data_IF_427649913739
#
_entry.id   IF_427649913739
#
_cell.length_a   1.000
_cell.length_b   1.000
_cell.length_c   1.000
_cell.angle_alpha   90.00
_cell.angle_beta   90.00
_cell.angle_gamma   90.00
#
_symmetry.space_group_name_H-M   'P 1'
#
loop_
_entity.id
_entity.type
_entity.pdbx_description
1 polymer ?
#
# COMPACT_ATOMS: atom_id res chain seq x y z
N UNK A 1 14.81 7.33 3.53
CA UNK A 1 14.15 6.70 3.70
C UNK A 1 13.71 7.70 5.21
N UNK A 2 14.06 8.12 6.16
CA UNK A 2 13.92 8.69 7.03
C UNK A 2 13.13 9.66 7.37
N UNK A 3 13.17 10.94 6.01
CA UNK A 3 12.22 11.89 6.20
C UNK A 3 11.05 12.02 6.15
N UNK A 4 10.77 10.47 5.21
CA UNK A 4 9.32 10.45 5.20
C UNK A 4 8.76 9.96 6.20
N UNK A 5 9.44 9.11 7.00
CA UNK A 5 9.03 8.38 8.13
C UNK A 5 8.70 9.61 9.11
N UNK A 6 9.29 10.70 8.92
CA UNK A 6 9.78 11.73 10.06
C UNK A 6 8.14 12.45 9.86
N UNK A 7 7.84 12.62 8.75
CA UNK A 7 6.76 13.36 8.18
C UNK A 7 5.25 12.95 8.42
N UNK A 8 5.22 11.21 8.98
CA UNK A 8 4.13 10.56 8.70
C UNK A 8 3.94 10.37 10.43
N UNK A 9 5.31 10.79 11.06
CA UNK A 9 5.15 10.51 12.21
C UNK A 9 4.81 12.06 13.07
N UNK A 10 5.01 12.89 12.12
CA UNK A 10 4.31 14.12 12.38
C UNK A 10 2.77 14.35 12.07
N UNK A 11 2.50 13.29 11.41
CA UNK A 11 1.07 13.42 10.63
C UNK A 11 0.20 12.53 11.77
N UNK A 12 1.00 11.86 12.81
CA UNK A 12 0.23 10.90 13.73
C UNK A 12 -0.27 9.48 12.99
N UNK A 13 0.69 9.06 11.72
CA UNK A 13 0.25 7.89 11.20
C UNK A 13 1.32 6.96 10.82
N UNK A 14 1.80 7.18 11.77
CA UNK A 14 3.08 6.06 12.28
C UNK A 14 3.69 6.49 13.86
N UNK A 15 4.09 5.30 14.18
CA UNK A 15 4.87 5.43 15.65
C UNK A 15 6.03 4.84 16.12
N UNK A 16 7.24 5.95 16.37
CA UNK A 16 8.21 5.26 16.65
C UNK A 16 8.34 4.83 17.83
N UNK A 17 9.33 3.53 18.07
CA UNK A 17 9.66 3.42 19.31
C UNK A 17 11.38 2.35 19.35
N UNK A 18 12.00 2.84 20.37
CA UNK A 18 13.14 2.48 20.51
C UNK A 18 13.17 0.62 20.37
N UNK A 19 13.99 -0.29 19.85
CA UNK A 19 14.16 -1.54 19.63
C UNK A 19 14.52 -2.07 21.17
N UNK A 20 14.10 -2.43 21.65
CA UNK A 20 14.38 -3.14 22.89
C UNK A 20 15.47 -4.04 22.57
N UNK A 21 16.53 -4.56 22.37
CA UNK A 21 17.40 -5.26 22.36
C UNK A 21 18.74 -4.47 21.27
N UNK A 22 18.94 -3.50 20.66
CA UNK A 22 19.45 -2.78 19.93
C UNK A 22 19.22 -1.18 19.94
N UNK A 23 20.07 -0.59 20.69
CA UNK A 23 19.63 0.92 20.87
C UNK A 23 19.92 1.83 19.53
N UNK A 24 20.99 1.31 18.39
CA UNK A 24 20.83 1.75 17.31
C UNK A 24 19.81 1.56 16.41
N UNK A 25 18.68 0.75 16.86
CA UNK A 25 17.71 0.38 16.08
C UNK A 25 16.32 1.43 16.07
N UNK A 26 15.45 1.25 15.35
CA UNK A 26 14.25 2.23 15.50
C UNK A 26 13.09 1.24 15.03
N UNK A 27 12.22 1.09 15.98
CA UNK A 27 10.83 0.44 15.41
C UNK A 27 9.72 1.15 14.92
N UNK A 28 9.24 0.86 14.15
CA UNK A 28 7.87 1.74 13.15
C UNK A 28 6.51 1.00 12.86
N UNK A 29 6.00 1.61 13.69
CA UNK A 29 4.53 0.63 13.14
C UNK A 29 3.76 1.95 12.69
N UNK A 30 3.01 1.42 12.15
CA UNK A 30 1.54 2.26 11.67
C UNK A 30 0.58 2.37 12.69
N UNK A 31 -0.16 3.60 13.35
CA UNK A 31 -0.42 3.74 13.93
C UNK A 31 -2.26 3.66 13.85
N UNK A 32 -3.25 3.57 14.86
CA UNK A 32 -4.57 3.11 14.54
C UNK A 32 -5.27 4.24 14.05
N UNK A 33 -4.39 5.72 13.51
CA UNK A 33 -5.02 6.77 12.64
C UNK A 33 -4.54 6.37 11.26
N UNK A 34 -3.31 6.14 11.21
CA UNK A 34 -2.41 5.43 10.03
C UNK A 34 -3.33 4.06 9.28
N UNK A 35 -3.75 3.10 10.26
CA UNK A 35 -4.64 2.38 9.76
C UNK A 35 -6.00 2.15 8.72
N UNK A 36 -6.45 3.46 10.16
CA UNK A 36 -8.22 4.47 9.38
C UNK A 36 -7.96 4.84 8.23
N UNK A 37 -6.85 5.74 7.81
CA UNK A 37 -6.36 6.23 6.99
C UNK A 37 -6.07 5.81 5.50
N UNK A 38 -5.33 4.45 5.83
CA UNK A 38 -5.01 3.41 4.41
C UNK A 38 -5.76 2.68 4.25
N UNK A 39 -7.07 2.32 4.95
CA UNK A 39 -8.13 1.38 4.70
C UNK A 39 -9.17 2.34 4.10
N UNK A 40 -9.54 3.38 4.18
CA UNK A 40 -10.63 4.32 3.63
C UNK A 40 -9.84 4.75 2.48
N UNK A 41 -8.35 5.32 1.91
CA UNK A 41 -8.06 4.57 0.71
C UNK A 41 -7.93 3.72 -0.02
N UNK A 42 -7.50 2.78 0.27
CA UNK A 42 -7.82 1.72 -0.34
C UNK A 42 -9.37 1.10 -0.69
N UNK A 43 -9.99 1.51 0.32
CA UNK A 43 -11.95 1.32 -0.80
C UNK A 43 -12.11 2.49 -1.27
N UNK A 44 -11.99 3.66 -1.30
CA UNK A 44 -12.22 4.89 -2.68
C UNK A 44 -11.18 4.48 -3.80
N UNK A 45 -9.76 3.29 -3.40
CA UNK A 45 -9.37 3.11 -4.93
C UNK A 45 -10.12 1.79 -5.63
N UNK A 46 -10.23 1.19 -4.82
CA UNK A 46 -11.00 -0.32 -5.06
C UNK A 46 -12.44 0.14 -5.97
N UNK A 47 -13.64 1.22 -5.03
CA UNK A 47 -14.95 1.59 -5.95
C UNK A 47 -14.10 2.28 -7.03
N UNK A 48 -13.56 2.99 -7.17
CA UNK A 48 -13.04 3.78 -8.61
C UNK A 48 -12.96 2.86 -9.44
N UNK A 49 -11.87 2.12 -9.19
CA UNK A 49 -11.54 1.36 -9.87
C UNK A 49 -12.41 0.02 -10.21
N UNK A 50 -13.44 -0.41 -9.75
CA UNK A 50 -14.42 -1.41 -9.94
C UNK A 50 -15.44 -0.47 -10.65
N UNK A 51 -15.63 1.14 -10.70
CA UNK A 51 -16.38 1.59 -11.44
C UNK A 51 -15.92 1.50 -12.89
N UNK A 52 -14.37 1.75 -13.26
CA UNK A 52 -13.84 1.63 -14.57
C UNK A 52 -14.23 0.35 -15.09
N UNK A 53 -13.71 -0.35 -14.13
CA UNK A 53 -13.76 -1.72 -14.98
C UNK A 53 -15.12 -2.66 -15.35
N UNK A 54 -16.22 -1.59 -14.86
CA UNK A 54 -17.59 -2.34 -14.91
C UNK A 54 -18.15 -1.33 -16.56
N UNK A 55 -17.59 -1.05 -16.68
CA UNK A 55 -17.54 -0.24 -18.39
C UNK A 55 -16.73 -0.67 -19.28
N UNK A 56 -15.96 -2.14 -19.24
CA UNK A 56 -15.51 -2.99 -19.25
C UNK A 56 -16.30 -4.16 -20.49
N UNK A 57 -15.71 -4.34 -21.83
CA UNK A 57 -16.37 -5.96 -22.25
C UNK A 57 -15.60 -6.48 -21.29
N UNK A 58 -16.44 -7.77 -21.14
CA UNK A 58 -15.97 -8.84 -20.98
C UNK A 58 -14.35 -9.64 -20.96
N UNK A 59 -14.35 -9.50 -22.58
CA UNK A 59 -13.04 -9.70 -23.70
C UNK A 59 -11.56 -9.05 -22.81
N UNK A 60 -12.19 -7.18 -22.79
CA UNK A 60 -11.16 -6.60 -22.09
C UNK A 60 -11.07 -6.85 -20.46
N UNK A 61 -11.80 -7.06 -19.81
CA UNK A 61 -11.43 -7.39 -18.88
C UNK A 61 -10.88 -8.63 -18.67
N UNK A 62 -10.82 -9.42 -19.55
CA UNK A 62 -9.74 -11.15 -19.07
C UNK A 62 -8.43 -10.17 -19.89
N UNK A 63 -8.81 -9.60 -20.33
CA UNK A 63 -6.81 -9.04 -20.97
C UNK A 63 -6.71 -8.65 -20.18
N UNK A 64 -7.25 -7.34 -19.33
CA UNK A 64 -6.39 -6.55 -18.14
C UNK A 64 -5.88 -7.97 -17.15
N UNK A 65 -6.46 -8.57 -16.79
CA UNK A 65 -6.36 -9.57 -16.09
C UNK A 65 -5.00 -10.57 -16.16
N UNK A 66 -5.04 -11.14 -17.56
CA UNK A 66 -3.84 -11.82 -17.78
C UNK A 66 -2.39 -10.92 -18.26
N UNK A 67 -2.90 -9.21 -18.49
CA UNK A 67 -1.79 -8.84 -18.66
C UNK A 67 -1.20 -8.22 -16.99
N UNK A 68 -1.96 -8.25 -16.53
CA UNK A 68 -1.33 -8.19 -14.27
C UNK A 68 -1.03 -9.66 -14.28
N UNK A 69 -1.36 -10.57 -14.43
CA UNK A 69 -0.23 -11.67 -13.98
C UNK A 69 1.05 -11.64 -14.70
N UNK A 70 0.84 -10.95 -16.07
CA UNK A 70 2.24 -11.46 -16.18
C UNK A 70 3.18 -9.92 -15.84
N UNK A 71 2.74 -8.70 -15.43
CA UNK A 71 3.23 -7.60 -14.53
C UNK A 71 3.70 -8.77 -13.19
N UNK A 72 3.07 -9.01 -12.58
CA UNK A 72 3.23 -9.80 -11.23
C UNK A 72 4.45 -10.99 -11.35
N UNK A 73 4.10 -11.55 -12.39
CA UNK A 73 5.21 -12.44 -12.58
C UNK A 73 6.96 -11.86 -13.15
N UNK A 74 7.08 -10.20 -13.75
CA UNK A 74 8.03 -9.71 -13.68
C UNK A 74 8.19 -9.07 -12.27
N UNK A 75 7.86 -8.90 -11.20
CA UNK A 75 8.33 -8.14 -10.10
C UNK A 75 8.69 -9.02 -8.87
N UNK A 76 8.12 -10.95 -9.11
CA UNK A 76 8.50 -11.99 -8.71
C UNK A 76 9.55 -12.09 -8.65
N UNK A 77 10.83 -12.07 -10.34
CA UNK A 77 11.35 -12.39 -10.84
C UNK A 77 12.54 -11.48 -10.10
N UNK A 78 12.17 -10.30 -9.85
CA UNK A 78 13.20 -9.35 -9.47
C UNK A 78 13.81 -9.42 -8.04
N UNK A 79 13.14 -10.33 -6.99
CA UNK A 79 13.69 -10.90 -5.40
C UNK A 79 14.66 -11.52 -5.73
#
# INVERSE_FOLDING_TARGET
MTRVIASLVELGLVERSSHPDDRRQVLVAVSKAGEELFEAERRAGMEWLQGRLEKLKQEDRATLLAAADLMFAIIDEAQ
#
